data_IF_606697679783
#
_entry.id   IF_606697679783
#
_cell.length_a   1.000
_cell.length_b   1.000
_cell.length_c   1.000
_cell.angle_alpha   90.00
_cell.angle_beta   90.00
_cell.angle_gamma   90.00
#
_symmetry.space_group_name_H-M   'P 1'
#
loop_
_entity.id
_entity.type
_entity.pdbx_description
1 polymer ?
#
# COMPACT_ATOMS: atom_id res chain seq x y z
N UNK A 1 -31.93 -19.60 12.07
CA UNK A 1 -30.59 -18.49 11.76
C UNK A 1 -31.52 -17.38 11.04
N UNK A 2 -31.19 -16.37 11.46
CA UNK A 2 -32.26 -14.94 10.81
C UNK A 2 -30.86 -14.12 10.22
N UNK A 3 -30.77 -13.75 8.64
CA UNK A 3 -30.08 -13.02 8.31
C UNK A 3 -30.22 -11.63 8.71
N UNK A 4 -29.47 -10.94 9.07
CA UNK A 4 -29.65 -9.07 9.61
C UNK A 4 -29.27 -8.94 8.47
N UNK A 5 -29.99 -7.98 6.95
CA UNK A 5 -29.83 -7.31 6.24
C UNK A 5 -29.62 -6.24 6.51
N UNK A 6 -28.29 -5.48 7.03
CA UNK A 6 -28.31 -4.14 6.71
C UNK A 6 -29.04 -3.22 5.95
N UNK A 7 -30.16 -2.41 5.77
CA UNK A 7 -30.36 -2.05 4.62
C UNK A 7 -29.72 -0.46 4.81
N UNK A 8 -29.51 -0.30 3.47
CA UNK A 8 -28.59 0.41 3.18
C UNK A 8 -30.06 2.06 3.01
N UNK A 9 -30.21 2.89 3.71
CA UNK A 9 -31.40 3.44 3.00
C UNK A 9 -30.89 4.34 1.53
N UNK A 10 -31.29 3.50 0.54
CA UNK A 10 -31.15 4.00 -1.10
C UNK A 10 -32.05 5.42 -1.14
N UNK A 11 -31.65 6.40 -1.14
CA UNK A 11 -31.55 7.81 -1.28
C UNK A 11 -30.69 7.84 -2.94
N UNK A 12 -31.80 7.88 -3.78
CA UNK A 12 -31.50 7.96 -5.69
C UNK A 12 -31.32 9.64 -5.51
N UNK A 13 -30.34 9.81 -5.79
CA UNK A 13 -29.76 11.52 -6.34
C UNK A 13 -28.76 11.39 -7.19
N UNK A 14 -29.44 12.33 -8.24
CA UNK A 14 -28.74 12.52 -9.44
C UNK A 14 -27.46 12.42 -9.27
N UNK A 15 -26.36 11.59 -10.43
CA UNK A 15 -25.28 11.37 -11.07
C UNK A 15 -25.11 12.74 -11.62
N UNK A 16 -24.53 14.10 -10.98
CA UNK A 16 -23.92 15.14 -11.29
C UNK A 16 -22.62 14.99 -11.10
N UNK A 17 -21.15 14.59 -12.01
CA UNK A 17 -19.88 14.31 -11.80
C UNK A 17 -19.56 15.37 -11.21
N UNK A 18 -19.26 15.82 -9.93
CA UNK A 18 -18.96 16.72 -8.71
C UNK A 18 -17.74 17.30 -9.32
N UNK A 19 -17.05 18.39 -10.52
CA UNK A 19 -15.80 18.75 -10.56
C UNK A 19 -15.44 19.77 -8.95
N UNK A 20 -15.78 19.21 -8.07
CA UNK A 20 -14.91 19.58 -6.97
C UNK A 20 -13.89 18.94 -6.08
N UNK A 21 -13.00 19.47 -6.18
CA UNK A 21 -11.71 18.82 -5.60
C UNK A 21 -11.88 17.84 -4.13
N UNK A 22 -10.66 16.87 -4.32
CA UNK A 22 -11.26 16.23 -3.26
C UNK A 22 -10.12 16.70 -1.75
N UNK A 23 -9.57 17.74 -1.88
CA UNK A 23 -9.02 17.92 -0.44
C UNK A 23 -10.01 18.92 0.41
N UNK A 24 -10.21 19.75 -0.35
CA UNK A 24 -11.10 20.76 0.09
C UNK A 24 -12.60 19.66 1.14
N UNK A 25 -12.99 18.70 0.44
CA UNK A 25 -13.82 18.32 0.92
C UNK A 25 -13.73 17.22 2.13
N UNK A 26 -12.28 16.69 1.91
CA UNK A 26 -11.60 15.65 2.58
C UNK A 26 -11.43 16.71 3.74
N UNK A 27 -10.94 17.89 4.02
CA UNK A 27 -10.39 18.85 4.74
C UNK A 27 -11.57 19.39 5.72
N UNK A 28 -12.90 19.26 5.58
CA UNK A 28 -14.57 19.65 5.85
C UNK A 28 -14.57 18.42 6.38
N UNK A 29 -14.52 17.38 6.00
CA UNK A 29 -14.94 16.01 7.00
C UNK A 29 -14.15 15.92 7.94
N UNK A 30 -12.74 16.24 7.79
CA UNK A 30 -11.95 15.41 8.82
C UNK A 30 -12.20 16.62 9.90
N UNK A 31 -12.62 18.38 9.91
CA UNK A 31 -12.98 19.08 10.62
C UNK A 31 -14.36 18.70 11.48
N UNK A 32 -15.38 18.22 10.59
CA UNK A 32 -16.34 18.03 11.47
C UNK A 32 -15.93 16.67 12.02
N UNK A 33 -15.62 15.59 11.86
CA UNK A 33 -14.77 14.58 12.45
C UNK A 33 -14.08 14.97 13.53
N UNK A 34 -13.14 16.01 13.81
CA UNK A 34 -12.83 16.37 14.91
C UNK A 34 -13.71 17.59 15.85
N UNK A 35 -14.37 17.79 15.15
CA UNK A 35 -15.70 18.89 16.47
C UNK A 35 -16.65 18.14 16.55
N UNK A 36 -16.99 16.95 15.87
CA UNK A 36 -18.49 15.89 16.20
C UNK A 36 -18.21 15.15 17.54
N UNK A 37 -19.65 15.27 18.27
CA UNK A 37 -19.83 14.42 19.57
C UNK A 37 -20.52 13.18 18.73
N UNK A 38 -20.46 13.28 17.25
CA UNK A 38 -21.32 12.18 16.67
C UNK A 38 -20.56 10.94 16.21
N UNK A 39 -21.23 10.00 16.70
CA UNK A 39 -20.19 8.25 16.37
C UNK A 39 -20.31 7.94 15.01
N UNK A 40 -20.99 8.63 14.09
CA UNK A 40 -20.82 8.60 13.12
C UNK A 40 -21.10 9.81 12.01
N UNK A 41 -20.15 9.71 11.10
CA UNK A 41 -20.37 11.11 10.31
C UNK A 41 -20.25 10.51 8.65
N UNK A 42 -20.85 10.96 7.53
CA UNK A 42 -21.40 10.47 6.39
C UNK A 42 -20.59 11.01 5.29
N UNK A 43 -19.92 10.14 5.32
CA UNK A 43 -18.91 10.20 3.85
C UNK A 43 -19.03 10.29 2.00
N UNK A 44 -20.47 10.49 2.26
CA UNK A 44 -20.90 10.33 0.87
C UNK A 44 -20.30 11.55 0.25
N UNK A 45 -19.96 12.86 0.45
CA UNK A 45 -19.15 13.84 -0.56
C UNK A 45 -17.97 13.03 -1.12
N UNK A 46 -17.30 12.29 -0.10
CA UNK A 46 -15.98 11.85 -0.08
C UNK A 46 -16.61 10.61 -1.77
N UNK A 47 -17.04 10.22 -1.43
CA UNK A 47 -17.33 8.43 -1.95
C UNK A 47 -18.33 9.16 -3.35
N UNK A 48 -19.04 10.28 -3.84
CA UNK A 48 -19.03 10.50 -5.08
C UNK A 48 -18.02 11.90 -6.01
N UNK A 49 -16.87 11.97 -5.13
CA UNK A 49 -15.41 12.47 -5.57
C UNK A 49 -14.83 11.37 -7.21
N UNK A 50 -14.73 10.27 -6.80
CA UNK A 50 -14.26 9.49 -7.82
C UNK A 50 -14.77 9.18 -8.82
N UNK A 51 -13.99 9.16 -10.47
CA UNK A 51 -14.99 8.92 -11.56
C UNK A 51 -16.26 7.84 -11.39
N UNK A 52 -17.22 8.24 -12.11
CA UNK A 52 -18.32 7.19 -12.11
C UNK A 52 -17.85 5.54 -12.28
N UNK A 53 -18.16 4.49 -11.43
CA UNK A 53 -17.91 2.97 -12.12
C UNK A 53 -16.58 2.85 -11.45
N UNK A 54 -15.65 4.00 -10.69
CA UNK A 54 -14.12 3.64 -10.26
C UNK A 54 -14.29 2.82 -8.88
N UNK A 55 -15.63 3.49 -8.13
CA UNK A 55 -15.56 2.48 -6.46
C UNK A 55 -16.95 2.61 -6.60
N UNK A 56 -17.68 1.21 -6.19
CA UNK A 56 -19.45 0.59 -6.58
C UNK A 56 -19.69 0.82 -5.11
N UNK A 57 -20.37 1.42 -4.91
CA UNK A 57 -20.96 1.56 -3.40
C UNK A 57 -21.61 0.00 -2.79
N UNK A 58 -21.82 -0.72 -3.87
CA UNK A 58 -22.69 -2.00 -3.74
C UNK A 58 -21.30 -2.79 -3.79
N UNK A 59 -20.71 -3.08 -4.17
CA UNK A 59 -19.12 -3.69 -4.18
C UNK A 59 -17.85 -3.53 -2.99
N UNK A 60 -17.41 -4.60 -2.26
CA UNK A 60 -16.37 -4.05 -1.57
C UNK A 60 -15.31 -3.68 -2.48
N UNK A 61 -14.41 -3.39 -2.21
CA UNK A 61 -13.09 -2.73 -2.56
C UNK A 61 -11.95 -2.79 -1.87
N UNK A 62 -10.94 -3.05 -2.74
CA UNK A 62 -9.51 -2.56 -1.68
C UNK A 62 -9.23 -1.22 -1.79
N UNK A 63 -9.02 -1.30 -0.01
CA UNK A 63 -9.09 0.26 0.48
C UNK A 63 -7.51 0.70 0.56
N UNK A 64 -6.41 0.03 -0.19
CA UNK A 64 -5.09 0.20 -0.60
C UNK A 64 -5.17 0.86 -2.08
N UNK A 65 -6.37 0.70 -2.95
CA UNK A 65 -6.67 1.35 -4.25
C UNK A 65 -7.06 2.34 -4.28
N UNK A 66 -8.28 2.35 -2.98
CA UNK A 66 -9.26 3.79 -2.56
C UNK A 66 -7.78 4.82 -2.08
N UNK A 67 -7.17 4.59 -0.99
CA UNK A 67 -6.02 5.24 -0.42
C UNK A 67 -5.21 5.69 -1.72
N UNK A 68 -4.71 5.01 -2.35
CA UNK A 68 -3.57 5.30 -3.56
C UNK A 68 -4.78 6.55 -4.67
N UNK A 69 -5.61 6.69 -4.67
CA UNK A 69 -6.81 7.56 -5.01
C UNK A 69 -6.37 8.79 -4.84
N UNK A 70 -6.60 8.75 -3.23
CA UNK A 70 -7.24 9.74 -2.39
C UNK A 70 -5.56 10.55 -2.58
N UNK A 71 -4.95 9.74 -2.19
CA UNK A 71 -3.16 10.36 -2.69
C UNK A 71 -2.69 11.23 -3.80
N UNK A 72 -3.03 10.46 -4.56
CA UNK A 72 -3.27 11.17 -6.29
C UNK A 72 -3.59 12.44 -6.51
N UNK A 73 -4.55 12.06 -5.81
CA UNK A 73 -5.61 13.69 -5.85
C UNK A 73 -5.39 14.88 -4.83
N UNK A 74 -4.34 14.34 -3.70
CA UNK A 74 -3.64 15.17 -2.72
C UNK A 74 -2.45 14.91 -2.53
N UNK A 75 -1.88 15.60 -3.58
CA UNK A 75 -0.44 15.47 -3.91
C UNK A 75 0.18 15.74 -2.25
N UNK A 76 0.18 17.07 -1.77
CA UNK A 76 0.66 17.88 -0.06
C UNK A 76 0.69 16.08 0.85
N UNK A 77 -0.50 15.61 0.77
CA UNK A 77 -0.17 14.34 1.61
C UNK A 77 0.81 13.20 1.16
N UNK A 78 1.68 13.13 -0.24
CA UNK A 78 2.22 12.06 -0.28
C UNK A 78 3.58 12.59 0.19
N UNK A 79 4.36 13.34 0.56
CA UNK A 79 5.38 14.23 0.58
C UNK A 79 5.41 13.33 2.21
N UNK A 80 5.03 13.67 3.06
CA UNK A 80 5.03 13.18 4.22
C UNK A 80 5.25 11.41 4.42
N UNK A 81 4.54 11.03 3.51
CA UNK A 81 4.73 9.73 3.43
C UNK A 81 5.68 8.80 2.52
N UNK A 82 6.87 9.56 1.67
CA UNK A 82 7.62 9.40 0.84
C UNK A 82 8.91 8.28 1.30
N UNK A 83 8.96 7.75 0.72
CA UNK A 83 10.61 6.86 0.83
C UNK A 83 11.18 6.62 -0.07
N UNK A 84 12.46 6.18 -0.18
CA UNK A 84 13.30 6.14 -1.16
C UNK A 84 13.94 4.39 -1.19
N UNK A 85 13.74 4.23 -2.00
CA UNK A 85 14.46 2.61 -2.05
C UNK A 85 15.69 2.58 -2.74
N UNK A 86 16.89 1.91 -2.83
CA UNK A 86 18.00 1.16 -3.21
C UNK A 86 17.59 -0.19 -3.90
N UNK A 87 17.87 -0.52 -5.16
CA UNK A 87 18.02 -1.87 -5.63
C UNK A 87 19.23 -1.96 -5.71
N UNK A 88 19.67 -3.53 -5.25
CA UNK A 88 21.02 -3.72 -5.95
C UNK A 88 20.81 -5.26 -6.63
N UNK A 89 20.96 -5.51 -7.71
CA UNK A 89 20.89 -7.05 -8.35
C UNK A 89 22.38 -7.21 -8.95
N UNK A 90 22.50 -8.75 -8.17
CA UNK A 90 23.86 -9.62 -8.73
C UNK A 90 23.44 -10.58 -9.53
N UNK A 91 24.13 -10.87 -10.28
CA UNK A 91 24.13 -12.13 -11.38
C UNK A 91 24.85 -13.11 -11.21
N UNK A 92 24.34 -14.42 -10.46
CA UNK A 92 25.05 -15.85 -9.82
C UNK A 92 25.90 -16.47 -10.73
N UNK A 93 25.49 -15.99 -12.01
CA UNK A 93 26.46 -16.59 -13.30
C UNK A 93 27.71 -16.03 -13.37
N UNK A 94 27.94 -14.51 -13.27
CA UNK A 94 28.79 -13.65 -14.11
C UNK A 94 29.24 -12.97 -12.77
N UNK A 95 28.71 -12.78 -11.68
CA UNK A 95 28.82 -11.96 -10.75
C UNK A 95 29.31 -10.48 -10.87
N UNK A 96 28.26 -9.71 -11.85
CA UNK A 96 27.97 -8.57 -12.58
C UNK A 96 26.83 -8.07 -11.27
N UNK A 97 27.53 -7.07 -10.84
CA UNK A 97 26.47 -6.25 -10.16
C UNK A 97 26.26 -4.64 -10.11
N UNK A 98 24.88 -4.71 -10.30
CA UNK A 98 24.32 -3.44 -11.27
C UNK A 98 23.28 -2.99 -10.01
N UNK A 99 23.82 -1.97 -9.42
CA UNK A 99 22.98 -0.80 -8.39
C UNK A 99 21.77 -0.01 -9.46
N UNK A 100 20.86 -0.40 -9.51
CA UNK A 100 19.80 0.80 -9.74
C UNK A 100 19.56 2.12 -8.64
N UNK A 101 19.52 3.08 -9.51
CA UNK A 101 19.89 4.32 -8.70
C UNK A 101 18.26 4.60 -7.00
N UNK A 102 18.82 5.61 -6.22
CA UNK A 102 17.05 5.73 -5.43
C UNK A 102 16.18 6.18 -5.95
N UNK A 103 15.03 5.00 -6.06
CA UNK A 103 13.77 5.04 -6.37
C UNK A 103 13.01 5.76 -5.30
N UNK A 104 12.03 6.55 -5.48
CA UNK A 104 11.39 7.27 -4.63
C UNK A 104 9.98 6.24 -4.51
N UNK A 105 8.99 5.79 -3.63
CA UNK A 105 8.23 5.39 -3.33
C UNK A 105 7.22 5.72 -2.25
N UNK A 106 5.91 5.66 -2.00
CA UNK A 106 4.77 5.89 -1.08
C UNK A 106 4.39 4.80 -0.08
N UNK A 107 5.05 3.90 -0.38
CA UNK A 107 4.22 2.47 0.31
C UNK A 107 5.33 1.39 0.35
N UNK A 108 5.93 0.98 1.20
CA UNK A 108 6.34 0.01 1.46
C UNK A 108 5.79 -1.75 1.36
N UNK A 109 5.60 -1.81 0.00
CA UNK A 109 4.87 -3.57 0.05
C UNK A 109 5.69 -4.59 0.68
N UNK A 110 5.08 -5.18 1.07
CA UNK A 110 5.88 -6.62 1.88
C UNK A 110 4.74 -8.19 1.26
N UNK A 111 5.62 -8.90 0.91
CA UNK A 111 5.06 -9.99 0.20
C UNK A 111 5.21 -10.77 1.63
N UNK A 112 3.93 -11.42 2.04
CA UNK A 112 3.95 -12.43 2.67
C UNK A 112 4.83 -13.30 2.75
N UNK A 113 5.58 -13.69 2.96
CA UNK A 113 6.74 -15.13 2.75
C UNK A 113 6.91 -16.13 3.70
N UNK A 114 7.11 -15.35 4.70
CA UNK A 114 6.95 -15.86 6.05
C UNK A 114 5.32 -16.35 7.27
N UNK A 115 5.48 -17.71 7.54
CA UNK A 115 4.16 -17.91 8.13
C UNK A 115 3.69 -17.24 9.32
N UNK A 116 4.95 -16.83 10.21
CA UNK A 116 4.87 -15.98 11.61
C UNK A 116 5.88 -15.83 11.97
N UNK A 117 5.96 -14.48 12.69
CA UNK A 117 6.87 -13.41 12.47
C UNK A 117 6.23 -11.87 13.23
N UNK A 118 7.38 -11.26 13.89
CA UNK A 118 7.33 -9.78 13.69
C UNK A 118 7.24 -8.87 12.55
N UNK A 119 6.84 -7.50 12.91
CA UNK A 119 6.59 -6.62 11.45
C UNK A 119 7.90 -6.59 11.34
N UNK A 120 9.47 -6.55 11.97
CA UNK A 120 10.38 -6.45 11.73
C UNK A 120 10.96 -7.51 10.98
N UNK A 121 10.46 -8.86 11.42
CA UNK A 121 11.02 -10.04 10.30
C UNK A 121 10.09 -10.01 9.25
N UNK A 122 9.05 -9.47 9.14
CA UNK A 122 8.31 -9.15 7.70
C UNK A 122 8.72 -7.97 6.56
N UNK A 123 9.28 -7.11 7.53
CA UNK A 123 10.11 -5.69 7.20
C UNK A 123 11.44 -6.16 6.41
N UNK A 124 12.06 -6.52 7.15
CA UNK A 124 13.49 -7.59 6.56
C UNK A 124 13.08 -8.33 5.58
N UNK A 125 12.18 -9.66 5.48
CA UNK A 125 12.50 -10.62 4.49
C UNK A 125 11.96 -9.66 3.06
N UNK A 126 11.51 -8.27 2.95
CA UNK A 126 11.06 -7.89 2.19
C UNK A 126 12.28 -6.22 1.38
N UNK A 127 13.03 -6.07 2.36
CA UNK A 127 14.08 -4.83 2.10
C UNK A 127 15.14 -5.58 2.79
N UNK A 128 15.88 -6.31 3.39
CA UNK A 128 17.20 -6.49 3.81
C UNK A 128 17.59 -8.15 3.43
N UNK A 129 16.64 -9.17 2.86
CA UNK A 129 16.96 -10.40 1.87
C UNK A 129 17.45 -10.15 0.51
N UNK A 130 18.33 -11.60 -0.26
CA UNK A 130 18.44 -11.51 -1.87
C UNK A 130 17.34 -12.51 -1.56
N UNK A 131 16.36 -11.98 -2.75
CA UNK A 131 15.18 -12.54 -3.96
C UNK A 131 15.76 -13.15 -4.76
N UNK A 132 15.72 -14.35 -5.61
CA UNK A 132 15.59 -14.75 -6.83
C UNK A 132 14.58 -13.39 -7.53
N UNK A 133 15.12 -13.04 -8.63
CA UNK A 133 14.39 -12.22 -9.31
C UNK A 133 14.03 -13.08 -10.74
N UNK A 134 12.69 -13.78 -10.83
CA UNK A 134 12.42 -14.93 -12.05
C UNK A 134 11.88 -14.06 -13.54
N UNK A 135 12.77 -14.70 -14.16
CA UNK A 135 12.43 -13.72 -15.52
C UNK A 135 13.10 -13.12 -16.21
N UNK A 136 14.04 -12.12 -15.32
CA UNK A 136 15.04 -11.37 -15.67
C UNK A 136 16.35 -11.90 -16.41
N UNK A 137 16.58 -11.61 -17.65
CA UNK A 137 17.37 -11.88 -17.97
C UNK A 137 18.96 -10.75 -17.44
N UNK A 138 19.79 -11.33 -17.62
CA UNK A 138 21.28 -10.51 -17.24
C UNK A 138 21.81 -10.03 -18.12
N UNK A 139 22.08 -8.84 -18.22
CA UNK A 139 21.93 -8.00 -19.57
C UNK A 139 23.68 -8.18 -20.04
N UNK A 140 24.65 -8.84 -19.01
CA UNK A 140 25.74 -8.74 -19.52
C UNK A 140 26.34 -10.55 -19.92
N UNK A 141 25.68 -11.20 -19.29
CA UNK A 141 25.84 -13.06 -19.87
C UNK A 141 24.16 -13.44 -19.96
N UNK A 142 23.47 -12.81 -20.48
CA UNK A 142 22.12 -13.16 -21.53
C UNK A 142 21.54 -14.54 -21.30
N UNK A 143 22.01 -14.99 -19.70
CA UNK A 143 21.05 -15.57 -18.93
C UNK A 143 19.73 -15.27 -18.50
N UNK A 144 18.63 -16.38 -18.26
CA UNK A 144 17.70 -15.26 -17.64
C UNK A 144 17.24 -16.46 -16.00
N UNK A 145 17.23 -15.66 -14.79
CA UNK A 145 16.92 -16.59 -13.48
C UNK A 145 18.00 -16.67 -13.01
N UNK A 146 19.35 -16.28 -13.48
CA UNK A 146 20.44 -15.95 -12.76
C UNK A 146 20.47 -14.92 -11.69
N UNK A 147 19.87 -13.69 -12.04
CA UNK A 147 20.17 -12.79 -10.91
C UNK A 147 18.93 -12.58 -9.80
N UNK A 148 19.66 -12.15 -8.87
CA UNK A 148 19.45 -12.00 -7.60
C UNK A 148 18.85 -10.11 -6.71
N UNK A 149 17.98 -10.03 -6.36
CA UNK A 149 17.44 -8.66 -6.17
C UNK A 149 17.81 -8.09 -4.43
N UNK A 150 18.26 -7.25 -4.50
CA UNK A 150 18.07 -6.69 -3.02
C UNK A 150 17.31 -5.37 -2.76
N UNK A 151 16.32 -5.10 -2.21
CA UNK A 151 16.03 -3.73 -1.84
C UNK A 151 16.65 -3.26 -0.49
N UNK A 152 16.70 -2.17 0.02
CA UNK A 152 17.00 -1.38 1.02
C UNK A 152 16.13 -0.41 1.26
N UNK A 153 15.28 0.36 2.23
CA UNK A 153 14.82 1.36 2.10
C UNK A 153 15.67 2.48 2.82
N UNK A 154 16.29 3.35 2.39
CA UNK A 154 17.43 3.91 2.54
C UNK A 154 17.42 5.57 3.38
N UNK A 155 15.97 6.10 2.62
CA UNK A 155 15.31 7.25 3.57
C UNK A 155 13.82 6.88 3.52
N UNK A 156 13.38 7.93 5.03
CA UNK A 156 12.07 7.50 4.84
C UNK A 156 11.65 9.31 4.90
N UNK A 157 10.57 9.56 4.69
CA UNK A 157 10.03 10.83 5.51
C UNK A 157 9.51 10.98 6.81
N UNK A 158 8.69 11.37 7.27
CA UNK A 158 8.19 11.49 8.83
C UNK A 158 6.93 10.06 8.75
N UNK A 159 6.16 9.39 7.63
CA UNK A 159 5.36 8.45 8.38
C UNK A 159 5.83 7.46 7.36
N UNK A 160 5.66 6.13 7.47
CA UNK A 160 5.91 4.87 6.46
C UNK A 160 5.03 4.25 6.24
N UNK A 161 4.18 3.96 5.42
CA UNK A 161 3.36 3.16 4.78
C UNK A 161 3.47 1.84 4.57
N UNK A 162 3.12 0.18 5.83
CA UNK A 162 3.34 -0.73 5.36
C UNK A 162 2.05 -1.68 4.34
N UNK A 163 2.29 -1.79 3.34
CA UNK A 163 1.09 -2.75 2.69
C UNK A 163 2.05 -3.96 2.68
N UNK A 164 0.74 -4.89 3.07
CA UNK A 164 0.92 -6.07 3.61
C UNK A 164 0.48 -6.95 2.48
N UNK A 165 0.98 -7.85 1.55
CA UNK A 165 0.22 -8.49 0.59
C UNK A 165 -0.25 -9.92 1.05
N UNK A 166 -1.51 -9.58 1.52
CA UNK A 166 -1.94 -10.44 2.03
C UNK A 166 -3.06 -11.36 1.33
N UNK A 167 -3.25 -11.31 0.23
CA UNK A 167 -3.98 -12.42 -1.13
C UNK A 167 -2.71 -12.96 -1.93
N UNK A 168 -3.28 -13.91 -2.30
CA UNK A 168 -2.05 -14.54 -3.36
C UNK A 168 -3.01 -13.77 -4.78
N UNK A 169 -2.27 -14.75 -5.51
CA UNK A 169 -3.02 -14.73 -7.28
C UNK A 169 -4.47 -15.01 -7.61
N UNK A 170 -4.93 -15.63 -6.77
CA UNK A 170 -6.38 -16.17 -6.47
C UNK A 170 -7.44 -15.64 -5.91
N UNK A 171 -6.52 -14.30 -5.50
CA UNK A 171 -7.35 -13.88 -4.52
C UNK A 171 -7.86 -14.40 -2.83
N UNK A 172 -7.23 -15.05 -2.87
CA UNK A 172 -7.61 -15.82 -1.34
C UNK A 172 -6.77 -15.20 -0.58
N UNK A 173 -6.94 -14.72 0.59
CA UNK A 173 -6.77 -14.09 1.95
C UNK A 173 -5.15 -15.44 2.11
N UNK A 174 -4.54 -15.24 2.85
CA UNK A 174 -3.30 -15.76 2.77
C UNK A 174 -3.61 -16.03 4.67
N UNK A 175 -3.99 -17.21 4.92
CA UNK A 175 -4.99 -17.42 6.54
C UNK A 175 -3.65 -17.55 7.30
N UNK A 176 -2.51 -18.13 6.67
CA UNK A 176 -1.40 -18.92 7.85
C UNK A 176 -0.56 -17.71 8.60
N UNK A 177 -0.71 -16.21 7.81
CA UNK A 177 0.27 -15.93 8.38
C UNK A 177 -0.38 -15.07 9.23
N UNK A 178 0.28 -14.42 10.22
CA UNK A 178 0.29 -14.12 12.00
C UNK A 178 1.39 -13.00 12.04
N UNK A 179 0.98 -11.91 12.10
CA UNK A 179 2.28 -11.04 12.73
C UNK A 179 1.79 -10.78 14.32
N UNK A 180 3.16 -10.68 15.01
CA UNK A 180 2.61 -10.65 16.14
C UNK A 180 3.88 -9.99 16.62
N UNK A 181 3.10 -8.76 17.99
CA UNK A 181 3.60 -7.79 18.36
C UNK A 181 3.31 -6.48 17.25
N UNK A 182 2.01 -5.07 17.34
CA UNK A 182 2.78 -3.95 16.99
C UNK A 182 3.77 -3.62 17.75
N UNK A 183 4.48 -2.76 17.01
CA UNK A 183 5.71 -2.02 17.67
C UNK A 183 5.47 -0.97 18.50
N UNK A 184 5.39 -1.47 20.04
CA UNK A 184 5.43 -0.12 20.82
C UNK A 184 6.22 0.75 21.38
N UNK A 185 7.66 0.68 20.23
CA UNK A 185 8.65 1.56 20.41
C UNK A 185 8.91 1.70 18.34
N UNK A 186 10.41 2.68 18.64
CA UNK A 186 10.56 3.17 16.91
C UNK A 186 11.42 2.10 16.31
N UNK A 187 10.50 1.67 15.51
CA UNK A 187 11.33 0.45 14.98
C UNK A 187 12.59 0.66 14.16
N UNK A 188 13.60 0.49 14.63
CA UNK A 188 15.12 0.79 14.28
C UNK A 188 15.62 -0.20 13.03
N UNK A 189 15.55 0.47 11.85
CA UNK A 189 15.93 -0.16 10.62
C UNK A 189 17.29 0.03 10.42
N UNK A 190 18.21 -0.58 11.14
CA UNK A 190 19.79 -0.94 10.89
C UNK A 190 20.08 -1.17 9.60
N UNK A 191 20.80 -0.12 8.87
CA UNK A 191 21.40 -0.26 7.68
C UNK A 191 22.47 -2.05 7.39
#
# INVERSE_FOLDING_TARGET
>A
MQTLLCRCPTRSRNSETSSVPLSPVLREHLTDYENSQLAELDSWRIRAIPPSGQFLEILQQDCQEFLMFVLAENTPMREPLTLVVSITRVCRNCNVTVRSGEEPDIMARIPVTIKKGSLTDFVNSAFNTWQQLPGYQCSNCNLVDTTQEKRVIVRTSQFVLLHLLAFNTNMSKIRETRITGVPNSRVTISA
#
